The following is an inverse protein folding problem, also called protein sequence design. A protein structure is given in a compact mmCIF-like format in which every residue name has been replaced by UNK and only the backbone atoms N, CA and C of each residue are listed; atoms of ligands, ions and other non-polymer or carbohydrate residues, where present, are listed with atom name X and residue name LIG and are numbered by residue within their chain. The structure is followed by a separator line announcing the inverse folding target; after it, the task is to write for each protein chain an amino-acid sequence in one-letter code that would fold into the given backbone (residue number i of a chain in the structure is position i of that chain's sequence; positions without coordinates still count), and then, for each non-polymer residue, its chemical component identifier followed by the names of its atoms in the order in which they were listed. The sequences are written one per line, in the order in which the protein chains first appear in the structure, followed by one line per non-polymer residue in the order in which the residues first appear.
data_IF_631194875324
#
_entry.id   IF_631194875324
#
_cell.length_a   1.000
_cell.length_b   1.000
_cell.length_c   1.000
_cell.angle_alpha   90.00
_cell.angle_beta   90.00
_cell.angle_gamma   90.00
#
_symmetry.space_group_name_H-M   'P 1'
#
loop_
_entity.id
_entity.type
_entity.pdbx_description
1 polymer ?
#
# COMPACT_ATOMS: atom_id res chain seq x y z
N UNK A 1 -10.92 -8.85 0.09
CA UNK A 1 -11.17 -7.06 0.79
C UNK A 1 -12.64 -6.52 1.33
N UNK A 2 -12.13 -5.95 2.15
CA UNK A 2 -14.03 -5.19 2.27
C UNK A 2 -14.58 -4.00 1.26
N UNK A 3 -13.40 -3.65 0.80
CA UNK A 3 -13.96 -2.75 -0.23
C UNK A 3 -15.20 -3.36 -1.83
N UNK A 4 -14.43 -4.66 -2.22
CA UNK A 4 -14.89 -4.93 -3.47
C UNK A 4 -15.31 -6.84 -3.36
N UNK A 5 -14.88 -7.01 -1.91
CA UNK A 5 -15.38 -8.17 -1.86
C UNK A 5 -14.34 -9.30 -2.51
N UNK A 6 -13.32 -8.93 -3.23
CA UNK A 6 -12.18 -10.35 -3.75
C UNK A 6 -11.13 -10.90 -2.81
N UNK A 7 -10.53 -11.65 -3.38
CA UNK A 7 -8.90 -11.89 -2.36
C UNK A 7 -8.06 -11.52 -3.95
N UNK A 8 -7.06 -11.10 -2.71
CA UNK A 8 -5.88 -10.80 -3.67
C UNK A 8 -4.68 -11.33 -2.94
N UNK A 9 -3.72 -11.80 -4.50
CA UNK A 9 -2.19 -11.96 -4.15
C UNK A 9 -1.78 -11.04 -3.55
N UNK A 10 -0.61 -11.20 -3.11
CA UNK A 10 0.10 -10.15 -3.07
C UNK A 10 1.40 -9.22 -3.69
N UNK A 11 1.12 -9.92 -4.85
CA UNK A 11 1.47 -8.62 -6.11
C UNK A 11 0.00 -8.40 -6.67
N UNK A 12 -0.85 -7.99 -6.18
CA UNK A 12 -2.11 -7.55 -6.68
C UNK A 12 -2.97 -7.97 -7.81
N UNK A 13 -2.87 -9.42 -7.88
CA UNK A 13 -3.85 -10.44 -8.59
C UNK A 13 -4.85 -10.63 -7.97
N UNK A 14 -6.08 -10.54 -8.54
CA UNK A 14 -7.29 -11.17 -7.92
C UNK A 14 -7.28 -12.47 -7.78
N UNK A 15 -7.46 -13.42 -7.18
CA UNK A 15 -7.38 -14.47 -7.43
C UNK A 15 -8.64 -15.19 -7.13
N UNK A 16 -9.87 -14.79 -6.95
CA UNK A 16 -11.01 -14.81 -6.63
C UNK A 16 -12.31 -14.04 -6.30
N UNK A 17 -13.55 -13.78 -6.70
CA UNK A 17 -14.21 -12.71 -6.10
C UNK A 17 -15.09 -11.56 -7.35
N UNK A 18 -15.47 -10.58 -7.44
CA UNK A 18 -15.87 -9.90 -8.84
C UNK A 18 -14.77 -9.38 -9.56
N UNK A 19 -13.95 -9.28 -8.96
CA UNK A 19 -12.45 -8.52 -9.75
C UNK A 19 -11.55 -9.60 -10.42
N UNK A 20 -11.90 -11.44 -10.20
CA UNK A 20 -11.15 -12.02 -11.12
C UNK A 20 -10.51 -11.87 -11.81
N UNK A 21 -9.30 -12.18 -12.10
CA UNK A 21 -8.48 -12.20 -13.10
C UNK A 21 -7.81 -10.52 -13.52
N UNK A 22 -8.69 -9.22 -12.48
CA UNK A 22 -8.26 -7.82 -12.74
C UNK A 22 -6.81 -7.94 -11.97
N UNK A 23 -6.15 -6.55 -12.33
CA UNK A 23 -4.24 -6.43 -11.58
C UNK A 23 -4.47 -4.97 -11.09
N UNK A 24 -4.14 -5.25 -10.10
CA UNK A 24 -4.33 -3.53 -9.08
C UNK A 24 -3.09 -2.81 -9.82
N UNK A 25 -3.19 -1.47 -10.03
CA UNK A 25 -2.05 -0.21 -10.04
C UNK A 25 -0.69 -0.70 -9.30
N UNK A 26 0.22 -0.76 -9.69
CA UNK A 26 0.94 -0.66 -8.28
C UNK A 26 1.54 0.40 -8.20
N UNK A 27 1.99 0.66 -6.66
CA UNK A 27 2.12 2.23 -6.35
C UNK A 27 3.28 2.34 -5.82
N UNK A 28 4.17 3.16 -5.69
CA UNK A 28 5.62 2.96 -5.51
C UNK A 28 5.13 2.94 -3.52
N UNK A 29 6.29 1.91 -3.31
CA UNK A 29 5.83 1.56 -1.83
C UNK A 29 7.86 1.72 -1.62
N UNK A 30 8.49 2.13 -0.41
CA UNK A 30 9.44 2.65 -0.30
C UNK A 30 10.32 2.06 1.27
N UNK A 31 10.59 1.16 1.77
CA UNK A 31 10.88 1.03 3.22
C UNK A 31 12.36 2.14 3.99
N UNK A 32 11.26 2.98 4.20
CA UNK A 32 12.62 3.77 4.50
C UNK A 32 12.66 3.60 6.21
N UNK A 33 14.10 3.55 6.61
CA UNK A 33 14.43 4.09 8.02
C UNK A 33 13.58 5.40 8.32
N UNK A 34 13.24 5.31 9.79
CA UNK A 34 13.00 6.80 9.89
C UNK A 34 13.79 7.97 10.02
N UNK A 35 14.82 7.98 10.61
CA UNK A 35 15.81 8.94 10.12
C UNK A 35 15.87 9.17 8.90
N UNK A 36 15.90 8.78 7.94
CA UNK A 36 16.05 8.77 6.68
C UNK A 36 14.87 9.39 6.12
N UNK A 37 13.67 9.09 6.35
CA UNK A 37 12.52 9.78 6.30
C UNK A 37 12.28 11.18 6.41
N UNK A 38 12.90 11.33 7.73
CA UNK A 38 12.90 12.81 8.65
C UNK A 38 13.54 13.56 8.08
N UNK A 39 14.73 13.66 7.47
CA UNK A 39 15.63 14.08 6.79
C UNK A 39 15.32 14.49 5.41
N UNK A 40 14.56 13.26 4.87
CA UNK A 40 13.61 13.73 3.19
C UNK A 40 12.11 14.19 3.24
N UNK A 41 11.67 14.43 4.15
CA UNK A 41 10.57 14.72 3.95
C UNK A 41 10.12 15.61 5.82
N UNK A 42 11.06 16.74 5.85
CA UNK A 42 11.30 17.65 7.15
C UNK A 42 9.36 17.83 7.84
N UNK A 43 8.54 18.31 6.30
CA UNK A 43 7.55 18.70 7.03
C UNK A 43 6.23 17.98 7.26
N UNK A 44 7.33 16.24 7.94
CA UNK A 44 6.05 15.32 8.26
C UNK A 44 5.62 15.38 8.92
N UNK A 45 4.22 15.40 9.69
CA UNK A 45 3.88 15.95 11.20
C UNK A 45 3.87 14.57 12.15
N UNK A 46 4.83 14.99 12.96
CA UNK A 46 5.16 13.66 14.29
C UNK A 46 4.11 14.00 15.18
N UNK A 47 2.93 12.84 15.20
CA UNK A 47 2.01 13.19 16.37
C UNK A 47 2.94 12.30 17.63
N UNK A 48 2.50 12.98 19.15
CA UNK A 48 2.46 12.51 19.76
C UNK A 48 1.30 12.10 20.82
N UNK A 49 1.70 11.66 21.62
CA UNK A 49 0.19 11.07 22.50
C UNK A 49 0.10 12.07 23.53
#
# INVERSE_FOLDING_TARGET
DLETGSEWTILGHASSGPLAGEKLVPVVAVNHFWFSWAAFSPETRIFMP
#
